data_IF_716054097806
#
_entry.id   IF_716054097806
#
_cell.length_a   1.000
_cell.length_b   1.000
_cell.length_c   1.000
_cell.angle_alpha   90.00
_cell.angle_beta   90.00
_cell.angle_gamma   90.00
#
_symmetry.space_group_name_H-M   'P 1'
#
loop_
_entity.id
_entity.type
_entity.pdbx_description
1 polymer ?
#
# COMPACT_ATOMS: atom_id res chain seq x y z
N UNK A 1 -7.05 29.29 8.50
CA UNK A 1 -6.69 27.61 8.84
C UNK A 1 -8.24 27.16 7.95
N UNK A 2 -7.20 26.51 6.85
CA UNK A 2 -8.36 25.86 5.97
C UNK A 2 -8.31 24.51 6.38
N UNK A 3 -9.24 24.14 7.23
CA UNK A 3 -9.58 22.71 7.40
C UNK A 3 -10.60 22.15 6.48
N UNK A 4 -10.04 21.71 5.90
CA UNK A 4 -10.96 20.63 5.02
C UNK A 4 -10.86 19.35 5.98
N UNK A 5 -12.04 19.26 6.29
CA UNK A 5 -12.68 17.76 7.18
C UNK A 5 -12.35 16.68 6.36
N UNK A 6 -13.11 16.64 5.04
CA UNK A 6 -12.95 15.78 3.65
C UNK A 6 -12.04 16.27 2.89
N UNK A 7 -10.54 15.58 2.87
CA UNK A 7 -9.89 15.97 1.35
C UNK A 7 -11.03 16.26 0.37
N UNK A 8 -11.61 17.18 -0.16
CA UNK A 8 -12.19 17.34 -1.58
C UNK A 8 -11.42 17.44 -2.96
N UNK A 9 -10.11 17.42 -2.81
CA UNK A 9 -9.11 17.68 -3.77
C UNK A 9 -8.25 16.71 -3.81
N UNK A 10 -8.11 15.62 -4.56
CA UNK A 10 -6.77 14.88 -4.45
C UNK A 10 -5.78 15.93 -5.54
N UNK A 11 -4.39 15.30 -5.27
CA UNK A 11 -3.64 15.60 -6.00
C UNK A 11 -3.24 14.64 -6.66
N UNK A 12 -2.96 14.92 -8.51
CA UNK A 12 -2.47 13.85 -9.20
C UNK A 12 -1.17 13.07 -8.94
N UNK A 13 -0.94 11.74 -8.68
CA UNK A 13 0.69 11.23 -8.80
C UNK A 13 1.38 11.23 -9.65
N UNK A 14 2.54 11.62 -9.32
CA UNK A 14 3.52 11.45 -10.55
C UNK A 14 3.98 10.05 -11.18
N UNK A 15 4.46 9.73 -12.05
CA UNK A 15 4.35 8.34 -12.67
C UNK A 15 5.44 7.37 -12.06
N UNK A 16 6.64 8.49 -11.21
CA UNK A 16 6.91 7.78 -10.48
C UNK A 16 6.60 7.12 -9.09
N UNK A 17 5.47 8.02 -8.77
CA UNK A 17 4.75 7.34 -7.64
C UNK A 17 3.79 6.33 -7.73
N UNK A 18 3.14 6.57 -8.88
CA UNK A 18 2.63 5.74 -9.89
C UNK A 18 3.24 4.11 -9.59
N UNK A 19 4.48 4.19 -10.34
CA UNK A 19 5.39 2.82 -10.69
C UNK A 19 5.80 2.59 -8.95
N UNK A 20 5.72 3.12 -7.75
CA UNK A 20 6.14 2.71 -6.69
C UNK A 20 5.27 1.99 -5.79
N UNK A 21 4.00 2.49 -5.91
CA UNK A 21 2.66 1.80 -5.75
C UNK A 21 2.14 0.68 -6.15
N UNK A 22 2.49 0.45 -7.88
CA UNK A 22 2.30 -0.59 -8.37
C UNK A 22 3.36 -1.67 -7.70
N UNK A 23 4.80 -1.07 -7.86
CA UNK A 23 5.82 -2.31 -7.03
C UNK A 23 5.29 -2.21 -5.94
N UNK A 24 4.96 -2.00 -5.14
CA UNK A 24 4.61 -2.14 -4.01
C UNK A 24 3.80 -3.32 -3.61
N UNK A 25 2.54 -3.17 -4.32
CA UNK A 25 1.27 -4.38 -4.35
C UNK A 25 1.55 -5.49 -5.30
N UNK A 26 3.14 -5.25 -6.06
CA UNK A 26 3.00 -6.27 -7.16
C UNK A 26 4.07 -7.52 -6.04
N UNK A 27 5.12 -6.78 -4.94
CA UNK A 27 5.51 -7.89 -3.93
C UNK A 27 4.48 -7.83 -3.15
N UNK A 28 3.66 -6.72 -2.30
CA UNK A 28 3.03 -7.43 -1.46
C UNK A 28 1.82 -9.33 -1.80
N UNK A 29 1.12 -9.13 -3.39
CA UNK A 29 0.62 -9.97 -4.09
C UNK A 29 1.33 -11.28 -4.21
N UNK A 30 3.10 -11.10 -4.54
CA UNK A 30 3.59 -12.54 -4.61
C UNK A 30 4.03 -13.06 -3.38
N UNK A 31 4.39 -12.28 -2.51
CA UNK A 31 4.94 -12.81 -0.94
C UNK A 31 3.23 -13.48 -0.22
N UNK A 32 1.68 -12.82 -0.44
CA UNK A 32 0.97 -13.57 -0.06
C UNK A 32 0.50 -15.21 -0.83
N UNK A 33 0.68 -14.76 -2.01
CA UNK A 33 0.83 -15.82 -2.64
C UNK A 33 2.45 -17.10 -2.13
N UNK A 34 3.25 -16.97 -1.86
CA UNK A 34 4.07 -17.86 -1.16
C UNK A 34 3.52 -18.30 0.28
N UNK A 35 2.92 -17.48 1.08
CA UNK A 35 2.41 -17.74 2.08
C UNK A 35 0.82 -18.62 1.93
N UNK A 36 -0.12 -17.99 1.09
CA UNK A 36 -0.95 -19.47 0.77
C UNK A 36 -0.51 -21.05 0.61
N UNK A 37 0.81 -20.79 -0.04
CA UNK A 37 1.47 -21.99 -0.56
C UNK A 37 1.92 -22.83 0.78
N UNK A 38 1.62 -22.73 1.86
CA UNK A 38 2.48 -23.01 3.11
C UNK A 38 1.32 -23.92 3.56
N UNK A 39 0.24 -23.34 3.52
CA UNK A 39 -1.24 -24.01 3.88
C UNK A 39 -2.33 -22.85 5.05
N UNK A 40 -3.20 -23.39 5.04
CA UNK A 40 -4.04 -22.92 6.11
C UNK A 40 -3.55 -22.68 7.55
N UNK A 41 -3.68 -21.72 8.39
CA UNK A 41 -3.34 -21.93 9.74
C UNK A 41 -3.68 -20.42 10.44
N UNK A 42 -3.29 -20.51 11.81
CA UNK A 42 -3.12 -19.16 12.16
C UNK A 42 -2.09 -18.65 11.64
N UNK A 43 -0.91 -18.69 11.88
CA UNK A 43 0.44 -17.83 11.60
C UNK A 43 0.27 -17.66 9.85
N UNK A 44 -0.43 -18.23 8.97
CA UNK A 44 -0.33 -17.52 7.47
C UNK A 44 -1.37 -16.97 7.49
N UNK A 45 -2.55 -17.08 8.08
CA UNK A 45 -3.87 -15.89 8.57
C UNK A 45 -2.92 -14.40 9.11
N UNK A 46 -2.15 -14.83 10.16
CA UNK A 46 -1.63 -13.18 10.54
C UNK A 46 -0.52 -12.82 9.86
N UNK A 47 0.29 -13.73 9.15
CA UNK A 47 1.39 -12.91 8.10
C UNK A 47 0.58 -12.55 7.03
N UNK A 48 -0.69 -12.75 6.41
CA UNK A 48 -1.07 -12.44 5.23
C UNK A 48 -1.48 -10.99 5.77
N UNK A 49 -2.51 -11.17 6.91
CA UNK A 49 -2.86 -9.60 7.67
C UNK A 49 -2.09 -8.87 7.89
N UNK A 50 -0.61 -9.15 8.16
CA UNK A 50 0.77 -8.07 7.94
C UNK A 50 1.15 -7.39 7.30
N UNK A 51 0.64 -8.47 5.76
CA UNK A 51 1.56 -8.37 4.30
C UNK A 51 0.48 -7.20 3.63
N UNK A 52 -0.79 -7.29 3.68
CA UNK A 52 -1.81 -6.20 3.65
C UNK A 52 -1.73 -5.04 4.67
N UNK A 53 -1.64 -4.72 5.59
CA UNK A 53 -1.50 -3.84 6.13
C UNK A 53 -0.13 -3.14 5.66
N UNK A 54 1.17 -3.74 5.76
CA UNK A 54 2.34 -3.07 5.10
C UNK A 54 2.55 -2.36 3.80
N UNK A 55 1.01 -3.00 3.24
CA UNK A 55 1.37 -2.71 1.74
C UNK A 55 0.09 -1.20 1.59
N UNK A 56 -0.70 -1.18 2.46
CA UNK A 56 -1.92 -0.13 2.90
C UNK A 56 -1.16 0.97 3.16
N UNK A 57 0.11 0.85 4.18
CA UNK A 57 0.51 2.09 4.56
C UNK A 57 1.70 2.89 3.53
N UNK A 58 2.67 1.50 3.18
CA UNK A 58 3.68 1.72 2.18
C UNK A 58 2.83 2.96 1.04
N UNK A 59 1.47 2.42 0.72
CA UNK A 59 0.74 3.34 -0.57
C UNK A 59 0.48 4.23 0.14
N UNK A 60 0.25 4.52 1.71
CA UNK A 60 -0.05 5.71 1.59
C UNK A 60 0.73 6.83 1.74
N UNK A 61 2.05 5.92 1.82
CA UNK A 61 3.26 6.64 2.21
C UNK A 61 3.44 7.40 1.03
N UNK A 62 3.57 6.73 -0.47
CA UNK A 62 3.45 7.11 -1.57
C UNK A 62 3.13 8.03 -2.10
N UNK A 63 1.36 8.31 -1.59
CA UNK A 63 0.41 9.53 -1.92
C UNK A 63 0.55 10.47 -0.97
N UNK A 64 1.34 10.41 0.36
CA UNK A 64 1.58 11.04 1.61
C UNK A 64 2.88 12.15 1.06
N UNK A 65 3.62 11.66 -0.10
CA UNK A 65 4.55 12.40 -0.25
C UNK A 65 4.50 13.58 -1.46
N UNK A 66 4.30 14.97 -0.88
CA UNK A 66 3.73 15.75 -1.68
C UNK A 66 4.73 15.94 -3.13
N UNK A 67 4.23 16.41 -4.18
CA UNK A 67 4.47 16.33 -5.20
C UNK A 67 5.34 17.37 -5.51
N UNK A 68 6.69 17.26 -5.95
CA UNK A 68 7.81 17.84 -5.73
C UNK A 68 6.96 19.16 -6.98
N UNK A 69 7.52 20.22 -6.33
CA UNK A 69 8.00 21.48 -7.19
C UNK A 69 9.14 21.88 -7.72
#
# INVERSE_FOLDING_TARGET
MSTDTVRATYKPLTDLQKEQMATVKSCGQELIEIIDGIGPGRETSLAKTKVEEAVMWATKAVTAQGSIE
#
